data_IF_494441193961
#
_entry.id   IF_494441193961
#
_cell.length_a   1.000
_cell.length_b   1.000
_cell.length_c   1.000
_cell.angle_alpha   90.00
_cell.angle_beta   90.00
_cell.angle_gamma   90.00
#
_symmetry.space_group_name_H-M   'P 1'
#
loop_
_entity.id
_entity.type
_entity.pdbx_description
1 polymer ?
#
# COMPACT_ATOMS: atom_id res chain seq x y z
N UNK A 1 76.59 21.89 31.45
CA UNK A 1 75.52 21.71 30.66
C UNK A 1 74.72 22.56 30.67
N UNK A 2 74.28 23.46 29.98
CA UNK A 2 72.26 24.53 30.31
C UNK A 2 72.14 23.68 29.48
N UNK A 3 71.28 23.06 29.39
CA UNK A 3 69.99 22.77 28.37
C UNK A 3 69.02 23.64 28.34
N UNK A 4 69.11 24.66 27.28
CA UNK A 4 67.69 25.25 27.04
C UNK A 4 66.97 24.22 26.32
N UNK A 5 65.62 23.60 27.33
CA UNK A 5 64.32 23.50 26.66
C UNK A 5 63.17 24.49 26.78
N UNK A 6 62.99 24.54 25.74
CA UNK A 6 62.20 25.94 24.62
C UNK A 6 60.73 25.21 25.27
N UNK A 7 60.11 25.59 26.01
CA UNK A 7 58.40 24.80 26.28
C UNK A 7 57.96 26.52 25.40
N UNK A 8 57.81 25.87 24.08
CA UNK A 8 57.14 26.99 23.14
C UNK A 8 55.52 26.65 23.60
N UNK A 9 54.87 27.44 24.44
CA UNK A 9 53.50 27.39 24.76
C UNK A 9 52.54 26.95 23.68
N UNK A 10 52.20 25.70 22.91
CA UNK A 10 51.09 26.09 21.63
C UNK A 10 50.27 27.07 21.78
N UNK A 11 50.05 27.96 21.49
CA UNK A 11 49.14 28.99 21.16
C UNK A 11 47.97 28.33 20.64
N UNK A 12 46.71 27.96 21.22
CA UNK A 12 45.96 26.83 21.13
C UNK A 12 44.64 27.82 20.46
N UNK A 13 44.93 28.95 21.06
CA UNK A 13 43.74 29.95 20.21
C UNK A 13 43.89 30.19 18.59
N UNK A 14 45.33 29.95 18.59
CA UNK A 14 45.93 30.05 17.28
C UNK A 14 45.91 28.80 16.69
N UNK A 15 45.70 27.89 16.83
CA UNK A 15 45.45 26.32 16.46
C UNK A 15 43.75 26.15 16.17
N UNK A 16 42.95 26.85 17.44
CA UNK A 16 41.75 26.74 17.09
C UNK A 16 41.25 27.28 15.75
N UNK A 17 41.70 28.48 15.81
CA UNK A 17 41.38 29.62 14.41
C UNK A 17 42.00 28.98 13.20
N UNK A 18 43.12 28.13 13.49
CA UNK A 18 43.84 27.56 12.03
C UNK A 18 42.38 26.42 11.50
N UNK A 19 42.14 25.75 12.67
CA UNK A 19 41.57 24.49 12.38
C UNK A 19 39.74 25.07 12.23
N UNK A 20 39.37 25.98 12.91
CA UNK A 20 37.95 26.72 12.22
C UNK A 20 38.05 27.22 10.79
N UNK A 21 39.48 27.60 10.07
CA UNK A 21 39.61 28.23 8.77
C UNK A 21 39.64 27.21 7.60
N UNK A 22 40.31 25.84 8.24
CA UNK A 22 40.43 24.68 7.54
C UNK A 22 38.92 23.91 7.67
N UNK A 23 38.25 23.77 8.68
CA UNK A 23 37.18 23.27 8.41
C UNK A 23 35.96 23.73 7.46
N UNK A 24 36.00 25.36 7.42
CA UNK A 24 34.95 26.04 6.46
C UNK A 24 35.95 26.00 5.06
N UNK A 25 37.26 26.07 4.81
CA UNK A 25 37.76 25.15 3.63
C UNK A 25 37.18 24.44 3.01
N UNK A 26 37.23 22.86 4.21
CA UNK A 26 37.00 21.76 3.73
C UNK A 26 35.19 21.77 3.24
N UNK A 27 34.47 22.26 4.34
CA UNK A 27 33.14 22.87 3.73
C UNK A 27 32.48 23.05 2.85
N UNK A 28 33.48 23.97 2.19
CA UNK A 28 33.40 25.09 0.92
C UNK A 28 33.74 24.31 0.12
N UNK A 29 34.92 23.59 -0.22
CA UNK A 29 34.97 22.26 -1.23
C UNK A 29 34.35 21.56 -1.66
N UNK A 30 33.90 20.68 -0.48
CA UNK A 30 32.79 19.63 0.00
C UNK A 30 31.30 20.12 -0.81
N UNK A 31 31.13 21.72 -0.98
CA UNK A 31 29.80 21.99 -1.38
C UNK A 31 30.00 22.29 -3.01
N UNK A 32 31.38 22.63 -3.43
CA UNK A 32 31.62 22.74 -5.17
C UNK A 32 31.58 21.39 -5.64
N UNK A 33 32.61 20.43 -4.65
CA UNK A 33 32.34 18.85 -5.51
C UNK A 33 31.01 18.63 -5.58
N UNK A 34 30.27 18.60 -4.92
CA UNK A 34 28.58 18.26 -4.65
C UNK A 34 27.95 18.93 -5.92
N UNK A 35 28.41 20.11 -6.37
CA UNK A 35 28.06 20.82 -7.42
C UNK A 35 28.15 20.13 -8.92
N UNK A 36 28.31 19.09 -8.93
CA UNK A 36 28.36 18.02 -10.49
C UNK A 36 26.83 17.46 -10.34
N UNK A 37 26.09 18.04 -11.20
CA UNK A 37 24.75 17.58 -11.67
C UNK A 37 24.88 16.37 -11.09
N UNK A 38 23.70 16.40 -10.13
CA UNK A 38 23.15 15.00 -9.59
C UNK A 38 22.91 13.61 -10.84
N UNK A 39 23.43 12.72 -11.43
CA UNK A 39 23.41 11.73 -12.59
C UNK A 39 21.90 11.32 -11.85
N UNK A 40 20.70 12.07 -13.08
CA UNK A 40 19.58 11.96 -13.17
C UNK A 40 19.24 9.94 -12.61
N UNK A 41 18.88 9.62 -11.87
CA UNK A 41 18.64 8.27 -11.19
C UNK A 41 17.79 7.83 -12.37
N UNK A 42 17.47 6.86 -13.04
CA UNK A 42 16.32 6.20 -13.69
C UNK A 42 15.27 6.46 -13.11
N UNK A 43 14.21 6.78 -14.03
CA UNK A 43 13.01 6.93 -13.61
C UNK A 43 11.83 6.28 -14.66
N UNK A 44 11.30 4.90 -13.95
CA UNK A 44 10.20 4.46 -15.06
C UNK A 44 8.99 5.06 -15.43
N UNK A 45 9.14 5.12 -16.76
CA UNK A 45 8.03 5.32 -17.51
C UNK A 45 6.80 5.50 -16.61
N UNK A 46 6.43 4.12 -16.25
CA UNK A 46 4.71 3.95 -15.46
C UNK A 46 4.52 5.20 -14.81
N UNK A 47 5.97 5.98 -13.89
CA UNK A 47 5.64 7.02 -12.53
C UNK A 47 6.02 7.94 -13.43
N UNK A 48 6.43 8.89 -14.19
CA UNK A 48 6.48 9.62 -15.03
C UNK A 48 5.91 10.75 -14.80
N UNK A 49 4.51 10.37 -15.06
CA UNK A 49 3.56 11.78 -14.18
C UNK A 49 2.75 11.54 -12.78
N UNK A 50 3.62 10.46 -12.26
CA UNK A 50 3.19 10.58 -10.59
C UNK A 50 3.79 11.85 -9.90
N UNK A 51 3.12 12.87 -9.64
CA UNK A 51 3.78 13.77 -8.53
C UNK A 51 4.25 13.31 -7.37
N UNK A 52 5.37 13.90 -7.10
CA UNK A 52 5.80 13.71 -5.67
C UNK A 52 5.21 14.67 -4.26
N UNK A 53 4.89 13.93 -3.33
CA UNK A 53 4.23 14.17 -2.23
C UNK A 53 4.49 15.50 -1.61
N UNK A 54 5.93 15.18 -1.88
CA UNK A 54 6.94 16.81 -1.15
C UNK A 54 6.66 18.05 -2.03
N UNK A 55 6.57 17.50 -3.54
CA UNK A 55 6.10 18.60 -4.52
C UNK A 55 4.83 19.46 -3.97
N UNK A 56 3.73 18.64 -3.34
CA UNK A 56 2.78 18.89 -2.75
C UNK A 56 2.31 20.22 -1.53
N UNK A 57 3.67 19.28 -0.88
CA UNK A 57 4.00 19.93 0.25
C UNK A 57 4.55 21.13 0.28
N UNK A 58 5.05 21.88 -0.44
CA UNK A 58 6.02 23.19 -1.00
C UNK A 58 4.84 23.70 -1.81
N UNK A 59 4.43 22.85 -2.56
CA UNK A 59 3.48 24.09 -3.26
C UNK A 59 1.95 24.58 -2.71
N UNK A 60 1.92 23.50 -1.14
CA UNK A 60 0.99 24.09 -0.74
C UNK A 60 1.13 25.46 0.12
N UNK A 61 0.92 26.47 0.17
CA UNK A 61 0.51 27.53 0.68
C UNK A 61 1.14 27.29 2.03
N UNK A 62 2.40 28.02 2.82
CA UNK A 62 2.08 28.07 3.86
C UNK A 62 1.04 28.26 4.51
N UNK A 63 0.45 27.46 5.25
CA UNK A 63 -0.87 28.04 6.00
C UNK A 63 -0.41 29.17 7.09
N UNK A 64 -0.91 30.54 6.34
CA UNK A 64 -0.67 31.72 7.39
C UNK A 64 -0.68 31.32 8.74
N UNK A 65 0.06 31.13 9.66
CA UNK A 65 0.12 30.66 10.92
C UNK A 65 -0.84 31.58 11.86
N UNK A 66 -2.00 30.61 12.61
CA UNK A 66 -3.13 30.68 13.33
C UNK A 66 -2.86 32.48 13.49
N UNK A 67 -3.70 32.98 12.84
CA UNK A 67 -3.49 34.37 13.01
C UNK A 67 -4.22 34.62 14.60
N UNK A 68 -3.50 34.96 15.62
CA UNK A 68 -3.44 35.19 17.27
C UNK A 68 -5.08 36.22 17.14
N UNK A 69 -5.96 35.36 17.82
CA UNK A 69 -7.42 35.47 17.53
C UNK A 69 -7.63 37.36 18.09
N UNK A 70 -8.12 37.69 17.12
CA UNK A 70 -7.80 39.21 16.88
C UNK A 70 -8.90 39.92 18.33
N UNK A 71 -8.25 40.05 19.75
CA UNK A 71 -8.64 40.17 20.73
C UNK A 71 -9.44 41.68 20.75
N UNK A 72 -10.32 41.64 19.96
CA UNK A 72 -11.10 42.94 19.82
C UNK A 72 -11.90 43.68 20.97
N UNK A 73 -11.87 42.80 22.25
CA UNK A 73 -11.63 43.40 23.51
C UNK A 73 -10.27 43.86 24.06
N UNK A 74 -10.24 44.95 23.72
CA UNK A 74 -8.95 45.88 24.30
C UNK A 74 -9.45 45.70 25.73
N UNK A 75 -8.79 44.62 26.62
CA UNK A 75 -8.52 44.94 28.74
C UNK A 75 -8.48 45.97 28.66
N UNK A 76 -9.52 46.97 29.03
CA UNK A 76 -9.41 47.94 29.59
C UNK A 76 -8.69 48.22 30.77
N UNK A 77 -7.82 49.06 31.57
CA UNK A 77 -7.47 48.99 33.03
C UNK A 77 -8.77 49.00 33.39
N UNK A 78 -8.74 48.24 34.80
CA UNK A 78 -10.29 48.58 35.38
C UNK A 78 -9.89 50.24 36.48
N UNK A 79 -10.96 50.89 36.61
CA UNK A 79 -10.68 52.08 36.83
C UNK A 79 -10.38 51.57 38.75
N UNK A 80 -9.51 52.98 38.72
CA UNK A 80 -8.99 52.80 40.12
C UNK A 80 -9.81 52.61 41.27
N UNK A 81 -10.81 53.25 41.01
CA UNK A 81 -11.98 52.73 41.78
C UNK A 81 -12.38 51.21 42.15
N UNK A 82 -12.46 50.31 41.07
CA UNK A 82 -12.48 48.80 41.00
C UNK A 82 -11.46 48.38 42.31
N UNK A 83 -10.08 49.17 42.57
CA UNK A 83 -9.46 48.43 43.44
C UNK A 83 -9.65 48.67 44.99
N UNK A 84 -10.47 49.74 45.52
CA UNK A 84 -11.00 49.69 46.78
C UNK A 84 -11.29 48.47 47.97
N UNK A 85 -12.04 48.02 46.69
CA UNK A 85 -12.33 46.64 47.20
C UNK A 85 -11.72 45.75 46.87
N UNK A 86 -10.24 45.22 47.41
CA UNK A 86 -9.74 43.89 46.96
C UNK A 86 -9.70 43.47 48.62
N UNK A 87 -11.04 42.21 48.26
CA UNK A 87 -10.85 40.80 48.68
C UNK A 87 -9.51 39.67 48.07
N UNK A 88 -8.43 40.11 49.01
CA UNK A 88 -8.07 38.93 48.74
C UNK A 88 -7.95 37.94 48.73
N UNK A 89 -8.49 36.55 48.03
CA UNK A 89 -8.86 35.26 47.90
C UNK A 89 -7.45 34.80 48.63
N UNK A 90 -7.61 34.83 50.47
CA UNK A 90 -6.13 33.95 50.98
C UNK A 90 -7.23 32.55 51.31
N UNK A 91 -6.69 31.58 50.17
CA UNK A 91 -6.64 29.91 50.39
C UNK A 91 -6.13 30.04 51.79
N UNK A 92 -6.65 29.43 53.19
CA UNK A 92 -6.50 28.43 54.16
C UNK A 92 -4.93 27.47 53.70
N UNK A 93 -4.20 27.57 53.19
CA UNK A 93 -4.04 26.85 52.59
C UNK A 93 -2.42 26.59 53.29
N UNK A 94 -2.68 25.27 54.04
CA UNK A 94 -1.20 25.10 54.83
C UNK A 94 -0.10 24.30 53.62
N UNK A 95 0.59 25.43 53.40
CA UNK A 95 2.06 25.51 52.25
C UNK A 95 3.02 24.78 52.46
N UNK A 96 2.85 24.71 54.58
CA UNK A 96 4.72 23.73 54.95
C UNK A 96 3.48 21.96 54.65
N UNK A 97 2.22 21.73 54.57
CA UNK A 97 2.14 20.49 54.38
C UNK A 97 2.22 20.30 52.67
N UNK A 98 1.65 20.84 51.89
CA UNK A 98 2.34 20.76 50.79
C UNK A 98 3.53 21.02 49.81
N UNK A 99 4.36 21.27 50.54
CA UNK A 99 5.70 21.61 50.61
C UNK A 99 5.97 20.12 50.42
N UNK A 100 5.76 19.79 51.72
CA UNK A 100 6.34 18.39 52.46
C UNK A 100 5.87 17.56 51.69
N UNK A 101 4.30 17.44 51.30
CA UNK A 101 4.13 15.90 50.45
C UNK A 101 4.97 15.99 49.13
N UNK A 102 5.21 17.44 48.30
CA UNK A 102 5.32 17.55 47.32
C UNK A 102 6.95 17.11 46.98
N UNK A 103 7.72 17.36 48.24
CA UNK A 103 9.22 17.03 47.87
C UNK A 103 9.37 15.72 48.32
N UNK A 104 8.54 14.62 48.80
CA UNK A 104 8.49 13.14 48.90
C UNK A 104 8.25 13.11 47.99
N UNK A 105 6.75 13.12 47.01
CA UNK A 105 6.99 12.70 45.48
C UNK A 105 7.79 13.50 44.34
N UNK A 106 8.55 14.36 44.86
CA UNK A 106 9.08 14.60 43.47
C UNK A 106 10.50 13.72 43.73
N UNK A 107 10.00 12.67 42.37
CA UNK A 107 11.83 11.87 42.13
C UNK A 107 12.76 12.63 41.34
N UNK A 108 14.10 12.70 41.40
CA UNK A 108 15.29 13.21 40.91
C UNK A 108 14.82 12.66 39.41
N UNK A 109 14.33 13.64 38.70
CA UNK A 109 14.78 12.76 37.26
C UNK A 109 16.61 12.85 36.58
N UNK A 110 16.86 12.00 36.73
CA UNK A 110 18.37 11.76 35.58
C UNK A 110 18.57 12.74 34.23
N UNK A 111 19.41 13.87 34.63
CA UNK A 111 20.10 14.01 33.47
C UNK A 111 19.41 13.25 32.20
N UNK A 112 18.94 14.15 31.21
CA UNK A 112 18.90 13.28 29.67
C UNK A 112 20.03 12.49 29.12
N UNK A 113 21.06 12.75 29.29
CA UNK A 113 22.63 12.55 28.55
C UNK A 113 22.20 10.75 29.60
N UNK A 114 21.82 10.62 30.63
CA UNK A 114 22.95 9.31 31.56
C UNK A 114 21.05 8.54 30.90
N UNK A 115 20.01 8.94 30.87
CA UNK A 115 18.93 8.17 30.25
C UNK A 115 18.85 7.77 29.10
N UNK A 116 19.27 8.78 28.04
CA UNK A 116 19.52 8.59 26.48
C UNK A 116 20.68 6.81 26.31
N UNK A 117 21.77 6.57 27.56
CA UNK A 117 22.29 5.21 27.07
C UNK A 117 21.47 3.94 27.69
N UNK A 118 20.80 4.22 28.80
CA UNK A 118 20.17 3.35 29.48
C UNK A 118 19.05 3.04 28.65
N UNK A 119 18.35 4.07 27.49
CA UNK A 119 17.54 3.97 26.95
C UNK A 119 17.91 2.93 25.46
N UNK A 120 19.01 3.49 24.99
CA UNK A 120 19.74 2.52 23.69
C UNK A 120 20.42 1.46 24.17
N UNK A 121 20.71 0.65 24.99
CA UNK A 121 20.76 -0.41 25.27
C UNK A 121 19.73 -0.84 25.79
N UNK A 122 18.47 -0.67 26.23
CA UNK A 122 17.21 -1.60 26.29
C UNK A 122 16.59 -1.86 25.26
N UNK A 123 16.06 -0.72 24.13
CA UNK A 123 15.96 -0.75 22.57
C UNK A 123 16.95 -1.78 21.71
N UNK A 124 18.47 -1.75 22.27
CA UNK A 124 19.06 -3.11 21.70
C UNK A 124 18.79 -4.28 22.11
N UNK A 125 18.35 -4.43 23.62
CA UNK A 125 18.20 -5.92 24.00
C UNK A 125 16.66 -6.12 23.51
N UNK A 126 15.51 -4.97 23.37
CA UNK A 126 14.53 -5.57 23.20
C UNK A 126 14.41 -6.03 21.38
N UNK A 127 15.46 -5.43 20.81
CA UNK A 127 15.53 -6.21 19.39
C UNK A 127 16.23 -7.18 18.89
N UNK A 128 17.00 -7.85 20.21
CA UNK A 128 17.78 -8.82 20.30
C UNK A 128 16.63 -10.27 20.62
N UNK A 129 15.72 -9.47 21.80
CA UNK A 129 14.77 -10.74 21.98
C UNK A 129 13.48 -10.80 20.90
N UNK A 130 13.10 -9.63 20.27
CA UNK A 130 12.28 -9.88 19.34
C UNK A 130 12.78 -10.58 17.71
N UNK A 131 13.79 -10.84 17.46
CA UNK A 131 14.64 -10.88 16.54
C UNK A 131 14.50 -12.49 15.84
N UNK A 132 13.67 -13.20 15.65
CA UNK A 132 13.63 -14.37 15.17
C UNK A 132 14.86 -15.50 14.38
N UNK A 133 15.57 -15.68 14.49
CA UNK A 133 16.63 -16.15 13.20
C UNK A 133 16.28 -17.25 12.83
N UNK A 134 15.78 -17.41 11.37
CA UNK A 134 15.52 -17.99 10.50
C UNK A 134 14.05 -17.97 10.00
N UNK A 135 13.18 -16.93 10.23
CA UNK A 135 11.87 -16.25 9.97
C UNK A 135 12.60 -15.25 8.87
N UNK A 136 11.72 -15.34 7.73
CA UNK A 136 11.24 -14.58 6.81
C UNK A 136 11.00 -13.02 7.18
N UNK A 137 11.66 -11.85 6.68
CA UNK A 137 11.16 -10.70 7.47
C UNK A 137 9.49 -10.38 6.63
N UNK A 138 8.84 -9.55 7.56
CA UNK A 138 7.48 -9.55 7.51
C UNK A 138 7.77 -9.18 6.17
N UNK A 139 8.14 -7.78 5.42
CA UNK A 139 8.34 -7.41 4.16
C UNK A 139 8.30 -8.26 3.20
N UNK A 140 9.22 -9.05 3.17
CA UNK A 140 9.32 -10.40 1.98
C UNK A 140 8.07 -10.95 2.16
N UNK A 141 7.60 -11.33 3.30
CA UNK A 141 6.36 -12.38 3.40
C UNK A 141 5.17 -11.47 2.53
N UNK A 142 5.18 -10.05 2.60
CA UNK A 142 4.19 -9.49 2.54
C UNK A 142 4.08 -9.39 0.71
N UNK A 143 5.71 -9.19 0.20
CA UNK A 143 5.82 -9.04 -1.33
C UNK A 143 5.81 -10.75 -1.55
N UNK A 144 6.10 -11.41 -1.24
CA UNK A 144 4.94 -13.09 -1.46
C UNK A 144 3.67 -13.04 -1.93
N UNK A 145 2.96 -12.43 -0.94
CA UNK A 145 1.42 -12.57 -1.39
C UNK A 145 1.00 -11.44 -2.07
N UNK A 146 1.66 -10.53 -2.16
CA UNK A 146 1.37 -9.07 -3.67
C UNK A 146 1.60 -9.89 -4.83
N UNK A 147 2.58 -10.39 -5.12
CA UNK A 147 2.97 -11.24 -5.95
C UNK A 147 2.46 -12.52 -6.43
N UNK A 148 1.71 -13.74 -5.59
CA UNK A 148 0.72 -14.35 -5.62
C UNK A 148 -0.61 -13.80 -6.07
N UNK A 149 -0.58 -12.66 -5.38
CA UNK A 149 -1.94 -11.99 -6.15
C UNK A 149 -2.41 -11.37 -7.03
N UNK A 150 -1.08 -10.33 -7.52
CA UNK A 150 -0.55 -10.41 -9.13
C UNK A 150 -0.95 -11.07 -9.81
N UNK A 151 -0.27 -12.26 -9.55
CA UNK A 151 0.01 -13.66 -10.52
C UNK A 151 -1.76 -14.13 -11.16
N UNK A 152 -2.36 -14.36 -9.65
CA UNK A 152 -3.91 -14.46 -9.76
C UNK A 152 -4.42 -13.85 -10.64
N UNK A 153 -4.98 -12.40 -10.57
CA UNK A 153 -5.25 -11.38 -11.34
C UNK A 153 -4.95 -11.47 -12.69
N UNK A 154 -3.46 -11.63 -13.16
CA UNK A 154 -3.23 -11.74 -14.42
C UNK A 154 -3.63 -12.94 -14.80
N UNK A 155 -4.00 -14.35 -14.36
CA UNK A 155 -4.09 -15.01 -14.89
C UNK A 155 -5.88 -15.72 -14.93
N UNK A 156 -6.47 -14.83 -14.23
CA UNK A 156 -8.14 -14.36 -14.20
C UNK A 156 -8.33 -13.72 -15.44
N UNK A 157 -7.30 -12.62 -15.91
CA UNK A 157 -7.58 -11.55 -16.66
C UNK A 157 -6.77 -12.19 -18.27
N UNK A 158 -5.92 -12.84 -18.24
CA UNK A 158 -5.25 -13.58 -19.63
C UNK A 158 -7.20 -14.23 -19.87
N UNK A 159 -7.26 -13.93 -21.19
CA UNK A 159 -8.66 -14.85 -21.85
C UNK A 159 -7.87 -16.60 -22.09
N UNK A 160 -8.85 -16.80 -21.45
CA UNK A 160 -8.14 -18.63 -22.32
C UNK A 160 -7.61 -18.37 -23.64
N UNK A 161 -6.08 -19.44 -24.11
CA UNK A 161 -5.50 -19.13 -25.32
C UNK A 161 -6.37 -19.73 -26.55
N UNK A 162 -7.25 -20.60 -26.36
CA UNK A 162 -7.95 -21.23 -26.78
C UNK A 162 -9.23 -20.56 -27.16
N UNK A 163 -9.75 -19.49 -26.73
CA UNK A 163 -11.10 -18.94 -26.89
C UNK A 163 -10.62 -18.02 -28.12
N UNK A 164 -11.38 -18.03 -29.28
CA UNK A 164 -11.35 -17.35 -30.47
C UNK A 164 -11.66 -16.25 -30.36
N UNK A 165 -11.24 -14.77 -30.78
CA UNK A 165 -11.92 -13.49 -31.28
C UNK A 165 -13.25 -12.94 -31.89
N UNK A 166 -14.05 -12.67 -30.94
CA UNK A 166 -15.95 -12.41 -30.97
C UNK A 166 -16.31 -13.60 -30.48
N UNK A 167 -15.75 -14.82 -30.01
CA UNK A 167 -16.38 -15.80 -28.99
C UNK A 167 -16.73 -15.50 -27.26
N UNK A 168 -17.50 -15.96 -27.09
CA UNK A 168 -17.66 -16.08 -25.41
C UNK A 168 -18.03 -17.51 -24.89
N UNK A 169 -17.49 -17.60 -23.77
CA UNK A 169 -17.97 -19.06 -23.31
C UNK A 169 -18.83 -19.10 -22.37
N UNK A 170 -19.52 -20.22 -22.93
CA UNK A 170 -21.23 -20.32 -22.84
C UNK A 170 -21.04 -20.72 -20.97
N UNK A 171 -21.89 -19.80 -19.93
CA UNK A 171 -21.47 -20.59 -18.39
C UNK A 171 -22.12 -22.11 -18.90
N UNK A 172 -21.75 -22.98 -17.58
CA UNK A 172 -21.45 -24.28 -17.17
C UNK A 172 -23.23 -24.61 -16.84
N UNK A 173 -24.10 -23.63 -16.51
CA UNK A 173 -25.63 -23.87 -16.30
C UNK A 173 -26.22 -24.14 -18.03
N UNK A 174 -26.12 -23.08 -18.22
CA UNK A 174 -26.73 -22.67 -19.94
C UNK A 174 -26.23 -24.04 -21.03
N UNK A 175 -25.08 -24.16 -20.35
CA UNK A 175 -24.55 -25.63 -21.28
C UNK A 175 -24.96 -26.80 -20.88
N UNK A 176 -25.38 -27.18 -19.58
CA UNK A 176 -25.88 -28.19 -19.22
C UNK A 176 -27.57 -28.43 -19.70
N UNK A 177 -28.34 -27.12 -19.38
CA UNK A 177 -29.64 -27.05 -19.88
C UNK A 177 -29.44 -27.54 -21.72
N UNK A 178 -28.50 -26.55 -22.32
CA UNK A 178 -28.79 -27.34 -23.77
C UNK A 178 -28.45 -28.30 -23.82
N UNK A 179 -27.25 -28.85 -23.17
CA UNK A 179 -26.93 -30.89 -23.35
C UNK A 179 -28.23 -31.34 -22.80
N UNK A 180 -29.02 -31.09 -22.23
CA UNK A 180 -30.27 -31.48 -21.83
C UNK A 180 -31.28 -31.84 -22.74
N UNK A 181 -32.04 -30.41 -23.27
CA UNK A 181 -33.19 -30.19 -24.11
C UNK A 181 -31.88 -30.79 -25.78
N UNK A 182 -30.73 -31.09 -25.86
CA UNK A 182 -30.19 -31.84 -27.42
C UNK A 182 -30.62 -33.64 -27.08
N UNK A 183 -30.53 -34.11 -25.76
CA UNK A 183 -30.64 -35.50 -25.43
C UNK A 183 -32.16 -35.59 -25.70
N UNK A 184 -32.86 -34.93 -25.03
CA UNK A 184 -34.32 -35.32 -25.41
C UNK A 184 -34.78 -35.09 -26.88
N UNK A 185 -34.26 -34.01 -27.65
CA UNK A 185 -34.22 -34.07 -28.58
C UNK A 185 -34.05 -35.28 -29.65
N UNK A 186 -32.74 -35.64 -29.34
CA UNK A 186 -32.32 -36.95 -30.08
C UNK A 186 -33.28 -37.93 -29.35
N UNK A 187 -33.82 -38.24 -28.07
CA UNK A 187 -34.75 -39.62 -27.98
C UNK A 187 -36.08 -39.19 -28.83
N UNK A 188 -36.59 -38.02 -28.84
CA UNK A 188 -37.74 -37.65 -29.86
C UNK A 188 -37.13 -38.40 -31.22
N UNK A 189 -36.34 -37.89 -31.95
CA UNK A 189 -36.10 -37.56 -33.25
C UNK A 189 -35.94 -39.64 -33.28
N UNK A 190 -35.41 -40.53 -32.50
CA UNK A 190 -35.22 -42.11 -32.43
C UNK A 190 -36.72 -42.31 -32.23
N UNK A 191 -37.19 -41.89 -31.57
CA UNK A 191 -38.93 -42.37 -31.27
C UNK A 191 -39.95 -42.29 -32.74
N UNK A 192 -39.17 -40.83 -33.32
CA UNK A 192 -40.13 -40.62 -34.85
C UNK A 192 -39.51 -41.73 -35.68
N UNK A 193 -38.03 -41.90 -36.17
CA UNK A 193 -37.94 -43.31 -36.89
C UNK A 193 -38.38 -44.47 -36.28
N UNK A 194 -38.52 -45.18 -35.02
CA UNK A 194 -39.23 -46.05 -34.79
C UNK A 194 -40.43 -46.39 -35.20
N UNK A 195 -40.94 -45.40 -35.40
CA UNK A 195 -42.75 -45.30 -35.46
C UNK A 195 -42.71 -45.13 -36.99
N UNK A 196 -41.84 -44.50 -37.97
CA UNK A 196 -41.57 -45.26 -39.29
C UNK A 196 -41.96 -46.85 -39.68
N UNK A 197 -43.17 -46.87 -40.66
CA UNK A 197 -43.23 -48.36 -41.53
C UNK A 197 -42.16 -49.25 -41.71
N UNK A 198 -41.68 -50.22 -41.15
CA UNK A 198 -40.33 -51.60 -41.13
C UNK A 198 -39.96 -51.25 -42.77
N UNK A 199 -41.04 -51.27 -43.71
CA UNK A 199 -40.71 -51.36 -45.67
C UNK A 199 -40.90 -49.79 -45.91
N UNK A 200 -39.53 -49.71 -46.49
CA UNK A 200 -39.41 -48.25 -47.54
C UNK A 200 -40.01 -48.26 -48.73
N UNK A 201 -40.89 -49.00 -49.37
CA UNK A 201 -41.56 -49.10 -50.52
C UNK A 201 -41.75 -47.59 -50.79
N UNK A 202 -42.42 -46.97 -50.38
CA UNK A 202 -42.66 -45.45 -51.15
C UNK A 202 -41.54 -44.24 -50.69
N UNK A 203 -41.38 -43.69 -51.77
CA UNK A 203 -40.00 -42.86 -52.41
C UNK A 203 -40.70 -41.86 -50.65
N UNK A 204 -41.55 -41.70 -50.29
CA UNK A 204 -42.05 -40.43 -48.71
C UNK A 204 -41.38 -40.97 -47.67
N UNK A 205 -41.76 -42.08 -47.57
CA UNK A 205 -40.96 -43.03 -46.41
C UNK A 205 -39.35 -43.22 -46.61
N UNK A 206 -38.64 -42.88 -47.27
CA UNK A 206 -37.15 -42.77 -48.10
C UNK A 206 -37.09 -41.49 -47.56
N UNK A 207 -37.75 -40.49 -48.05
CA UNK A 207 -37.23 -38.91 -47.58
C UNK A 207 -37.50 -38.69 -46.48
N UNK A 208 -38.29 -39.06 -45.91
CA UNK A 208 -38.61 -38.72 -44.73
C UNK A 208 -38.05 -39.19 -43.87
N UNK A 209 -37.47 -40.81 -43.69
CA UNK A 209 -36.27 -41.38 -42.83
C UNK A 209 -35.02 -40.65 -43.23
N UNK A 210 -34.71 -40.51 -44.20
CA UNK A 210 -33.44 -39.69 -44.37
C UNK A 210 -33.55 -38.64 -44.08
N UNK A 211 -34.68 -37.95 -44.05
CA UNK A 211 -34.86 -36.38 -42.87
C UNK A 211 -34.56 -35.98 -41.67
N UNK A 212 -34.92 -37.67 -41.05
CA UNK A 212 -34.83 -37.56 -39.21
C UNK A 212 -33.73 -38.48 -39.05
N UNK A 213 -32.83 -39.06 -40.31
CA UNK A 213 -31.78 -39.33 -39.97
C UNK A 213 -30.36 -38.38 -39.90
N UNK A 214 -30.80 -37.26 -40.88
CA UNK A 214 -30.09 -36.08 -41.54
C UNK A 214 -30.12 -35.49 -39.81
N UNK A 215 -31.63 -35.39 -39.29
CA UNK A 215 -31.72 -34.09 -37.81
C UNK A 215 -31.12 -35.05 -36.76
N UNK A 216 -31.15 -36.32 -36.65
CA UNK A 216 -30.40 -37.06 -35.82
C UNK A 216 -28.53 -36.92 -36.05
N UNK A 217 -28.16 -37.01 -36.88
CA UNK A 217 -26.76 -36.58 -37.08
C UNK A 217 -26.52 -35.06 -36.51
N UNK A 218 -27.49 -34.43 -36.86
CA UNK A 218 -26.98 -33.03 -36.35
C UNK A 218 -26.96 -32.53 -35.18
N UNK A 219 -28.36 -33.26 -34.41
CA UNK A 219 -28.31 -33.65 -32.97
C UNK A 219 -27.29 -33.99 -32.19
N UNK A 220 -26.94 -35.27 -32.35
CA UNK A 220 -25.63 -36.13 -32.22
C UNK A 220 -24.42 -35.08 -32.11
N UNK A 221 -23.82 -34.70 -33.56
CA UNK A 221 -22.87 -33.65 -33.50
C UNK A 221 -22.68 -32.19 -32.20
N UNK A 222 -24.14 -31.65 -32.30
CA UNK A 222 -23.97 -30.37 -31.41
C UNK A 222 -24.09 -31.28 -29.46
N UNK A 223 -24.42 -32.51 -29.38
CA UNK A 223 -24.26 -33.34 -28.39
C UNK A 223 -23.03 -33.58 -27.92
N UNK A 224 -22.18 -33.80 -29.03
CA UNK A 224 -20.47 -34.12 -28.85
C UNK A 224 -19.86 -32.75 -28.65
N UNK A 225 -20.43 -31.70 -28.98
CA UNK A 225 -20.04 -29.69 -28.83
C UNK A 225 -20.35 -29.82 -27.36
N UNK A 226 -21.60 -29.70 -27.16
CA UNK A 226 -22.27 -29.72 -25.60
C UNK A 226 -21.65 -30.47 -24.36
N UNK A 227 -21.22 -31.95 -24.72
CA UNK A 227 -20.71 -32.33 -24.03
C UNK A 227 -19.31 -32.23 -23.37
N UNK A 228 -18.67 -31.49 -24.28
CA UNK A 228 -17.47 -30.82 -23.90
C UNK A 228 -17.43 -30.35 -22.69
N UNK A 229 -16.39 -29.98 -21.51
CA UNK A 229 -16.43 -28.98 -21.01
C UNK A 229 -16.39 -27.65 -20.90
N UNK A 230 -15.51 -27.21 -22.12
CA UNK A 230 -15.76 -25.44 -22.47
C UNK A 230 -16.30 -25.77 -23.52
N UNK A 231 -17.16 -24.63 -23.90
CA UNK A 231 -18.22 -24.44 -25.30
C UNK A 231 -18.20 -23.08 -25.72
N UNK A 232 -18.06 -22.13 -26.78
CA UNK A 232 -17.83 -21.49 -26.82
C UNK A 232 -18.58 -20.86 -28.12
N UNK A 233 -19.50 -19.89 -27.89
CA UNK A 233 -19.96 -19.40 -28.85
C UNK A 233 -20.24 -17.90 -29.74
N UNK A 234 -20.29 -18.03 -30.35
CA UNK A 234 -20.24 -16.54 -31.22
C UNK A 234 -21.13 -15.62 -30.41
N UNK A 235 -20.54 -14.58 -30.45
CA UNK A 235 -21.34 -13.21 -29.89
C UNK A 235 -22.13 -12.25 -31.25
N UNK A 236 -22.96 -12.40 -31.31
CA UNK A 236 -23.52 -11.90 -32.30
C UNK A 236 -24.03 -10.20 -32.03
N UNK A 237 -22.98 -9.02 -32.91
CA UNK A 237 -23.03 -7.96 -32.47
C UNK A 237 -23.69 -6.95 -33.30
#
# INVERSE_FOLDING_TARGET
MRSNFDFKTKNQLNENVRRLREIQRNCKKRQEEKQEPVKVLWKSEKYSCVESKIKQDIEKPLESRPVTPDITNKTSVPPASTAQNVTLIRHNWDFIKVNGINAKRASLNRPHSLTALDDSKKRQEDLLNNYHFGEVPSYLQKRKQEWRHEEDQRIANTPDPSMPPGHRQLPENERKETLELLLAKQRDVVTHIQKLPIGADTIRVKQQRQSLEKQLTEVEEAIKIFSRPKVFVRVES
#
